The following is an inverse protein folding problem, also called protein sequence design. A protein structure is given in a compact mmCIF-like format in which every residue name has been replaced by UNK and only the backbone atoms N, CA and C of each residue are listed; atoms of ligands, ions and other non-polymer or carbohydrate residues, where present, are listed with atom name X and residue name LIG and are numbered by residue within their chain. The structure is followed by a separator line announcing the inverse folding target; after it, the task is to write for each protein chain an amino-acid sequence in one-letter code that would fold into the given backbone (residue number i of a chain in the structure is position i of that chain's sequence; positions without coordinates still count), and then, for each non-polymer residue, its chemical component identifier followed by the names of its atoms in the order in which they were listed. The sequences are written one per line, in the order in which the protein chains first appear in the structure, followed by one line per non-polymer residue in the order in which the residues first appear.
data_IF_343834948546
#
_entry.id   IF_343834948546
#
_cell.length_a   1.000
_cell.length_b   1.000
_cell.length_c   1.000
_cell.angle_alpha   90.00
_cell.angle_beta   90.00
_cell.angle_gamma   90.00
#
_symmetry.space_group_name_H-M   'P 1'
#
loop_
_entity.id
_entity.type
_entity.pdbx_description
1 polymer ?
#
# COMPACT_ATOMS: atom_id res chain seq x y z
N UNK A 1 15.38 7.56 -0.29
CA UNK A 1 15.24 9.03 -1.18
C UNK A 1 16.30 8.78 -1.87
N UNK A 2 17.25 7.97 -2.10
CA UNK A 2 17.94 7.49 -3.42
C UNK A 2 17.53 7.52 -4.81
N UNK A 3 16.33 6.54 -4.55
CA UNK A 3 15.90 5.81 -5.53
C UNK A 3 14.60 7.61 -6.18
N UNK A 4 14.16 8.58 -5.85
CA UNK A 4 13.32 9.17 -6.19
C UNK A 4 14.00 10.45 -6.92
N UNK A 5 15.49 10.40 -6.45
CA UNK A 5 16.44 11.62 -6.71
C UNK A 5 16.43 11.19 -8.47
N UNK A 6 16.54 9.51 -9.03
CA UNK A 6 17.18 9.39 -10.28
C UNK A 6 15.76 8.87 -11.24
N UNK A 7 14.93 8.94 -10.85
CA UNK A 7 13.86 7.95 -11.46
C UNK A 7 12.89 9.82 -11.47
N UNK A 8 11.61 9.74 -12.25
CA UNK A 8 10.76 10.51 -12.89
C UNK A 8 9.42 10.20 -12.60
N UNK A 9 9.53 8.60 -12.22
CA UNK A 9 7.92 8.21 -11.92
C UNK A 9 6.98 8.90 -10.38
N UNK A 10 5.98 8.55 -10.56
CA UNK A 10 4.89 9.19 -9.98
C UNK A 10 4.23 8.20 -8.51
N UNK A 11 4.14 7.95 -7.81
CA UNK A 11 3.58 7.39 -6.59
C UNK A 11 1.90 7.14 -7.46
N UNK A 12 1.58 6.42 -7.34
CA UNK A 12 0.60 5.92 -8.12
C UNK A 12 -0.83 4.85 -7.45
N UNK A 13 -1.92 4.38 -7.22
CA UNK A 13 -2.42 3.64 -6.78
C UNK A 13 -1.92 2.45 -7.63
N UNK A 14 -1.41 1.50 -6.53
CA UNK A 14 -1.26 -0.19 -6.79
C UNK A 14 -2.11 -0.56 -8.32
N UNK A 15 -1.66 -1.39 -9.01
CA UNK A 15 -2.39 -1.78 -9.71
C UNK A 15 -3.69 -3.06 -9.39
N UNK A 16 -4.66 -3.34 -9.34
CA UNK A 16 -5.18 -4.31 -8.64
C UNK A 16 -6.45 -3.86 -8.29
N UNK A 17 -7.40 -4.83 -7.66
CA UNK A 17 -8.95 -4.55 -6.85
C UNK A 17 -8.54 -3.45 -5.51
N UNK A 18 -8.92 -2.20 -5.63
CA UNK A 18 -9.02 -1.18 -4.51
C UNK A 18 -9.37 -2.00 -3.63
N UNK A 19 -8.95 -2.02 -2.24
CA UNK A 19 -9.12 -2.95 -0.43
C UNK A 19 -9.87 -2.27 -0.46
N UNK A 20 -10.55 -2.88 0.18
CA UNK A 20 -11.96 -2.35 1.58
C UNK A 20 -11.32 -1.20 2.99
N UNK A 21 -10.31 -1.75 2.94
CA UNK A 21 -9.65 -1.33 4.64
C UNK A 21 -8.20 -0.69 4.41
N UNK A 22 -7.35 -1.13 3.48
CA UNK A 22 -5.94 -0.54 3.01
C UNK A 22 -6.42 0.83 1.44
N UNK A 23 -5.56 1.23 1.46
CA UNK A 23 -5.24 2.06 0.20
C UNK A 23 -3.68 1.59 0.07
N UNK A 24 -3.49 1.26 -0.92
CA UNK A 24 -2.36 0.86 -1.87
C UNK A 24 -1.56 1.58 -2.89
N UNK A 25 -0.96 2.21 -2.72
CA UNK A 25 -0.06 2.62 -3.50
C UNK A 25 1.67 2.46 -3.98
N UNK A 26 2.09 2.71 -5.42
CA UNK A 26 3.35 1.51 -5.60
C UNK A 26 3.92 3.17 -6.15
N UNK A 27 5.51 2.96 -6.32
CA UNK A 27 6.05 3.50 -7.06
C UNK A 27 7.01 2.80 -8.50
N UNK A 28 6.44 2.61 -9.68
CA UNK A 28 6.47 1.47 -10.52
C UNK A 28 8.48 1.32 -10.77
N UNK A 29 9.15 2.33 -10.74
CA UNK A 29 10.34 1.40 -10.31
C UNK A 29 11.09 1.09 -9.34
N UNK A 30 10.39 0.91 -8.32
CA UNK A 30 10.63 0.71 -6.67
C UNK A 30 10.04 -0.86 -6.84
N UNK A 31 10.31 -1.43 -5.83
CA UNK A 31 10.05 -3.21 -5.58
C UNK A 31 9.35 -3.15 -4.60
N UNK A 32 8.49 -1.77 -3.95
CA UNK A 32 7.76 -2.27 -2.71
C UNK A 32 6.36 -0.80 -2.92
N UNK A 33 5.31 -1.60 -2.09
CA UNK A 33 3.97 -0.98 -2.04
C UNK A 33 3.78 -0.36 -0.71
N UNK A 34 3.11 0.72 -0.67
CA UNK A 34 3.21 1.46 0.58
C UNK A 34 1.09 1.43 0.71
N UNK A 35 1.14 1.13 2.03
CA UNK A 35 -0.26 0.87 2.55
C UNK A 35 -0.81 1.77 3.38
N UNK A 36 -1.79 3.03 3.30
CA UNK A 36 -2.75 3.56 4.67
C UNK A 36 -3.69 2.63 4.72
N UNK A 37 -4.00 2.74 6.47
CA UNK A 37 -5.36 2.17 6.65
C UNK A 37 -6.68 3.52 6.31
N UNK A 38 -7.09 3.28 5.87
CA UNK A 38 -8.54 3.93 5.86
C UNK A 38 -9.55 4.08 6.54
N UNK A 39 -9.66 5.49 6.95
CA UNK A 39 -10.74 6.31 7.93
C UNK A 39 -11.99 5.59 7.98
N UNK A 40 -11.98 5.05 6.88
CA UNK A 40 -13.64 4.82 6.75
C UNK A 40 -13.67 3.11 6.36
N UNK A 41 -14.86 2.26 6.45
CA UNK A 41 -14.82 1.12 5.61
C UNK A 41 -16.01 0.62 5.41
N UNK A 42 -16.58 -0.25 4.57
CA UNK A 42 -17.66 -0.38 4.14
C UNK A 42 -18.72 -0.96 5.37
N UNK A 43 -19.72 -0.94 5.39
CA UNK A 43 -20.71 -1.61 6.06
C UNK A 43 -20.29 -3.41 6.30
N UNK A 44 -20.02 -3.92 5.33
CA UNK A 44 -19.66 -5.88 5.41
C UNK A 44 -18.15 -5.55 5.83
N UNK A 45 -17.16 -4.60 6.46
CA UNK A 45 -15.98 -5.11 7.13
C UNK A 45 -16.41 -4.46 8.83
N UNK A 46 -16.42 -5.18 9.52
CA UNK A 46 -16.86 -4.85 10.58
C UNK A 46 -15.30 -4.71 11.28
N UNK A 47 -14.57 -3.97 11.43
CA UNK A 47 -13.19 -3.77 11.89
C UNK A 47 -12.93 -2.23 11.94
N UNK A 48 -12.03 -2.25 12.84
CA UNK A 48 -11.39 -0.64 13.27
C UNK A 48 -9.81 -0.45 12.79
N UNK A 49 -9.50 0.55 12.74
CA UNK A 49 -7.77 1.05 12.99
C UNK A 49 -6.92 0.15 13.80
N UNK A 50 -7.51 0.24 15.11
CA UNK A 50 -6.58 -0.51 15.81
C UNK A 50 -6.64 -1.61 15.94
N UNK A 51 -7.70 -2.09 15.36
CA UNK A 51 -8.20 -4.10 15.12
C UNK A 51 -6.87 -4.37 14.08
N UNK A 52 -7.09 -3.71 12.82
CA UNK A 52 -6.33 -3.80 11.44
C UNK A 52 -4.66 -3.57 12.13
N UNK A 53 -4.04 -2.35 12.87
CA UNK A 53 -3.17 -2.33 13.19
C UNK A 53 -3.04 -3.33 14.29
N UNK A 54 -3.33 -3.84 15.04
CA UNK A 54 -3.17 -5.77 15.67
C UNK A 54 -3.00 -6.23 15.55
N UNK A 55 -3.78 -6.76 14.22
CA UNK A 55 -3.49 -7.56 13.06
C UNK A 55 -2.10 -7.61 12.08
N UNK A 56 -1.73 -6.54 12.01
CA UNK A 56 0.03 -6.44 11.69
C UNK A 56 1.22 -6.46 12.28
N UNK A 57 0.66 -5.68 13.84
CA UNK A 57 1.54 -6.79 15.18
C UNK A 57 1.43 -7.85 15.31
N UNK A 58 0.06 -8.70 14.95
CA UNK A 58 0.40 -10.16 15.31
C UNK A 58 1.21 -11.25 14.65
N UNK A 59 0.97 -10.58 13.08
CA UNK A 59 1.87 -11.09 11.87
C UNK A 59 3.58 -11.08 11.70
N UNK A 60 3.65 -9.65 12.36
CA UNK A 60 5.10 -9.40 12.81
C UNK A 60 5.73 -10.10 13.97
N UNK A 61 4.96 -10.69 15.15
CA UNK A 61 5.63 -11.28 16.45
C UNK A 61 5.84 -12.55 15.80
N UNK A 62 4.51 -13.45 14.89
CA UNK A 62 4.36 -15.07 14.63
C UNK A 62 5.64 -15.21 13.87
N UNK A 63 5.78 -16.03 13.76
CA UNK A 63 7.00 -17.32 12.47
C UNK A 63 5.49 -17.15 11.55
N UNK A 64 6.68 -16.56 10.47
CA UNK A 64 5.33 -16.26 8.79
C UNK A 64 5.68 -17.68 8.29
N UNK A 65 6.64 -18.50 8.49
CA UNK A 65 6.58 -19.55 7.52
C UNK A 65 6.26 -19.34 5.93
N UNK A 66 7.08 -18.37 5.72
CA UNK A 66 7.00 -18.40 4.54
C UNK A 66 6.06 -17.71 3.49
N UNK A 67 4.66 -18.19 4.29
CA UNK A 67 3.37 -17.35 3.83
C UNK A 67 2.67 -15.76 4.23
N UNK A 68 3.44 -15.20 4.74
CA UNK A 68 3.04 -13.68 4.91
C UNK A 68 3.87 -12.92 5.31
N UNK A 69 3.86 -11.87 4.34
CA UNK A 69 4.84 -10.61 3.91
C UNK A 69 5.26 -9.70 4.98
N UNK A 70 6.49 -9.78 4.97
CA UNK A 70 6.94 -8.50 5.36
C UNK A 70 7.08 -7.65 5.87
N UNK A 71 6.01 -6.71 6.70
CA UNK A 71 5.56 -5.62 6.57
C UNK A 71 6.61 -4.29 7.80
N UNK A 72 7.06 -2.96 7.17
CA UNK A 72 7.71 -2.09 8.15
C UNK A 72 6.67 -1.25 8.16
N UNK A 73 6.80 -0.69 9.59
CA UNK A 73 5.41 0.40 9.89
C UNK A 73 6.64 1.70 10.09
N UNK A 74 5.85 2.78 9.76
CA UNK A 74 6.53 4.24 9.21
C UNK A 74 5.45 5.21 10.25
N UNK A 75 6.04 6.05 10.65
CA UNK A 75 5.07 6.86 11.12
C UNK A 75 5.84 8.44 10.45
N UNK A 76 4.92 9.48 10.40
CA UNK A 76 5.63 10.90 9.59
C UNK A 76 6.20 10.88 8.59
N UNK A 77 6.06 10.00 7.75
CA UNK A 77 6.89 10.11 6.41
C UNK A 77 6.55 11.06 5.60
N UNK A 78 7.79 12.03 5.63
CA UNK A 78 7.34 13.03 4.36
C UNK A 78 7.49 12.68 2.96
N UNK A 79 7.45 13.30 1.74
CA UNK A 79 7.06 13.02 0.35
C UNK A 79 6.86 14.10 -0.27
N UNK A 80 7.69 14.03 -1.87
CA UNK A 80 7.27 15.16 -2.13
C UNK A 80 6.13 15.14 -2.81
N UNK A 81 5.36 16.32 -2.75
CA UNK A 81 4.12 16.43 -3.01
C UNK A 81 3.84 16.33 -5.06
N UNK A 82 4.90 16.60 -5.57
CA UNK A 82 4.69 16.65 -6.89
C UNK A 82 5.22 15.35 -7.54
N UNK A 83 5.62 14.23 -7.08
CA UNK A 83 6.01 12.48 -7.28
C UNK A 83 4.59 11.98 -6.98
N UNK A 84 3.16 12.69 -6.65
CA UNK A 84 1.92 11.96 -6.82
C UNK A 84 1.25 12.06 -7.86
N UNK A 85 0.80 10.86 -8.63
CA UNK A 85 -0.33 11.50 -9.02
C UNK A 85 -1.51 12.18 -8.60
N UNK A 86 -2.32 12.71 -9.61
CA UNK A 86 -3.62 13.53 -8.67
C UNK A 86 -3.86 12.69 -8.21
N UNK A 87 -4.62 11.54 -9.05
CA UNK A 87 -5.48 10.63 -8.62
C UNK A 87 -5.53 10.06 -7.32
N UNK A 88 -4.84 9.91 -7.12
CA UNK A 88 -3.94 8.98 -5.41
C UNK A 88 -3.90 10.03 -4.66
N UNK A 89 -3.76 11.13 -5.10
CA UNK A 89 -3.78 12.49 -3.74
C UNK A 89 -5.97 12.47 -3.83
N UNK A 90 -6.16 12.49 -4.54
CA UNK A 90 -7.92 12.56 -4.28
C UNK A 90 -8.30 11.29 -3.52
N UNK A 91 -7.93 10.36 -3.81
CA UNK A 91 -8.26 8.74 -3.31
C UNK A 91 -7.68 9.13 -2.00
N UNK A 92 -6.32 9.70 -1.54
CA UNK A 92 -6.47 9.61 -0.34
C UNK A 92 -6.78 10.85 0.60
N UNK A 93 -7.53 12.00 -0.11
CA UNK A 93 -7.92 12.80 0.75
C UNK A 93 -9.19 12.56 0.59
N UNK A 94 -10.15 11.82 -0.29
CA UNK A 94 -11.22 10.97 0.38
C UNK A 94 -11.40 9.74 1.22
N UNK A 95 -10.34 9.06 1.33
CA UNK A 95 -10.38 8.09 1.85
C UNK A 95 -9.43 7.59 3.51
N UNK A 96 -8.64 8.56 3.37
CA UNK A 96 -7.63 8.36 4.44
C UNK A 96 -7.17 9.88 4.80
N UNK A 97 -8.26 10.60 4.91
CA UNK A 97 -7.59 12.30 4.93
C UNK A 97 -6.85 12.69 6.28
N UNK A 98 -6.97 11.42 7.33
CA UNK A 98 -6.60 11.67 8.57
C UNK A 98 -5.55 11.32 8.98
N UNK A 99 -4.93 10.65 7.97
CA UNK A 99 -3.17 10.21 7.57
C UNK A 99 -3.00 11.22 6.97
N UNK A 100 -2.79 12.19 6.24
CA UNK A 100 -2.04 12.98 5.30
C UNK A 100 -2.14 14.17 6.20
N UNK A 101 -0.88 14.54 5.91
CA UNK A 101 -0.42 16.45 5.90
C UNK A 101 -0.22 16.71 4.57
N UNK A 102 -0.43 18.04 4.61
CA UNK A 102 0.02 18.78 3.23
C UNK A 102 0.75 20.42 4.02
N UNK A 103 2.18 20.01 3.66
CA UNK A 103 3.20 20.50 4.56
C UNK A 103 4.20 21.39 3.19
N UNK A 104 3.70 23.12 2.49
CA UNK A 104 4.08 23.14 1.84
C UNK A 104 4.10 22.45 0.29
N UNK A 105 5.50 22.00 -0.29
CA UNK A 105 6.08 21.02 -1.06
C UNK A 105 5.26 19.79 -1.23
N UNK A 106 5.33 19.33 0.18
CA UNK A 106 5.30 17.85 0.89
C UNK A 106 4.27 17.50 1.30
N UNK A 107 3.98 16.35 1.39
CA UNK A 107 2.70 15.49 1.34
C UNK A 107 3.32 14.10 2.79
N UNK A 108 3.26 14.60 4.15
CA UNK A 108 3.49 13.93 4.97
C UNK A 108 2.57 13.22 5.52
N UNK A 109 2.78 11.54 5.42
CA UNK A 109 2.01 10.27 5.57
C UNK A 109 2.20 10.29 6.74
N UNK A 110 1.29 10.41 8.20
CA UNK A 110 1.61 9.88 9.37
C UNK A 110 1.49 8.51 9.95
N UNK A 111 0.89 7.51 9.14
CA UNK A 111 1.20 6.48 9.47
C UNK A 111 1.11 5.22 8.25
N UNK A 112 2.10 4.63 8.04
CA UNK A 112 1.85 3.56 6.73
C UNK A 112 2.31 2.43 6.93
N UNK A 113 2.34 1.58 6.18
CA UNK A 113 3.16 0.26 5.86
C UNK A 113 4.06 -0.09 4.48
N UNK A 114 4.94 -0.56 4.59
CA UNK A 114 5.93 -1.06 3.75
C UNK A 114 5.92 -2.29 3.30
N UNK A 115 5.84 -2.62 2.45
CA UNK A 115 5.79 -4.67 1.70
C UNK A 115 6.63 -4.70 0.45
N UNK A 116 6.84 -5.76 0.30
CA UNK A 116 7.51 -6.07 -0.62
C UNK A 116 6.06 -5.95 -1.60
N UNK A 117 6.70 -5.55 -3.16
CA UNK A 117 5.48 -5.68 -4.07
C UNK A 117 5.60 -6.90 -4.82
N UNK A 118 4.54 -7.19 -4.53
CA UNK A 118 4.16 -8.87 -5.27
C UNK A 118 2.95 -8.47 -6.37
N UNK A 119 3.21 -9.45 -7.58
CA UNK A 119 2.19 -9.51 -8.72
C UNK A 119 1.20 -10.07 -7.78
N UNK A 120 -0.27 -9.12 -8.01
CA UNK A 120 -1.38 -9.79 -6.82
C UNK A 120 -2.01 -11.24 -8.47
N UNK A 121 -2.63 -11.90 -7.40
CA UNK A 121 -2.52 -13.30 -7.71
C UNK A 121 -3.63 -13.25 -8.89
N UNK A 122 -5.04 -12.52 -9.10
CA UNK A 122 -5.85 -12.07 -9.96
C UNK A 122 -5.45 -11.90 -11.22
N UNK A 123 -4.61 -11.11 -11.30
CA UNK A 123 -3.93 -10.66 -12.31
C UNK A 123 -2.49 -11.54 -12.80
N UNK A 124 -2.27 -12.38 -12.22
CA UNK A 124 -1.10 -13.56 -12.56
C UNK A 124 -1.76 -14.77 -12.96
N UNK A 125 -3.20 -14.73 -12.53
CA UNK A 125 -3.84 -16.04 -12.98
C UNK A 125 -4.54 -15.52 -14.40
N UNK A 126 -4.91 -14.42 -14.61
CA UNK A 126 -5.37 -13.53 -15.95
C UNK A 126 -4.18 -13.62 -16.93
N UNK A 127 -2.86 -13.62 -16.70
CA UNK A 127 -1.69 -13.41 -17.89
C UNK A 127 -1.33 -14.43 -17.92
N UNK A 128 -1.37 -15.72 -16.95
CA UNK A 128 -0.85 -17.19 -17.04
C UNK A 128 -1.43 -17.51 -18.44
N UNK A 129 -0.35 -18.67 -18.85
CA UNK A 129 -0.17 -19.16 -19.81
C UNK A 129 -0.59 -20.94 -19.02
N UNK A 130 -1.43 -21.28 -20.16
CA UNK A 130 -2.01 -22.66 -19.86
C UNK A 130 -1.12 -23.45 -18.54
N UNK A 131 -0.12 -23.49 -19.16
CA UNK A 131 1.38 -24.15 -18.40
C UNK A 131 1.87 -23.29 -16.54
N UNK A 132 1.09 -22.61 -16.60
CA UNK A 132 1.71 -21.76 -15.53
C UNK A 132 1.13 -21.97 -14.30
N UNK A 133 -0.65 -22.60 -14.60
CA UNK A 133 -1.54 -22.74 -13.85
C UNK A 133 -1.92 -24.00 -12.36
N UNK A 134 -0.71 -24.72 -13.48
CA UNK A 134 -0.62 -25.89 -12.63
C UNK A 134 0.16 -26.12 -11.42
N UNK A 135 1.01 -25.03 -11.38
CA UNK A 135 2.02 -24.98 -10.48
C UNK A 135 1.49 -23.45 -9.17
N UNK A 136 0.07 -23.07 -9.19
CA UNK A 136 -0.41 -21.84 -8.57
C UNK A 136 -1.49 -21.92 -7.58
N UNK A 137 -1.78 -23.20 -7.64
CA UNK A 137 -2.53 -24.26 -6.48
C UNK A 137 -2.33 -25.09 -5.34
#
# INVERSE_FOLDING_TARGET
MFHLRHSTDKFRIAPGIKGMVMLVFDLPSYPFVFKVIKDYFPPQKETTREGIMGKYQLVKQHDRVGRMADSLEFTKVAFPRNRFDDELIEELRKFAPSVIEEEGDSLVIKHLYIERRMVPLNIYIQEASASSLEHAV
#
